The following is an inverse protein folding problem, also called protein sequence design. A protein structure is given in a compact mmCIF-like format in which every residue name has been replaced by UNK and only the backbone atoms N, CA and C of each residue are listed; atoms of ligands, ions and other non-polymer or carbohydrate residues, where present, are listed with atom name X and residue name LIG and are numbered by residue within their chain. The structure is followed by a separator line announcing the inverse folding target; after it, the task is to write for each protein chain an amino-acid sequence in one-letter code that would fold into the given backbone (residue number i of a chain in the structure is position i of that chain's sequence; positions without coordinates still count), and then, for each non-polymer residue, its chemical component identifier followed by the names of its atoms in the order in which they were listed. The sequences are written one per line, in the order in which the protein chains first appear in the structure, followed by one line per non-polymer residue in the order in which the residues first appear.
data_IF_804125069136
#
_entry.id   IF_804125069136
#
_cell.length_a   1.000
_cell.length_b   1.000
_cell.length_c   1.000
_cell.angle_alpha   90.00
_cell.angle_beta   90.00
_cell.angle_gamma   90.00
#
_symmetry.space_group_name_H-M   'P 1'
#
loop_
_entity.id
_entity.type
_entity.pdbx_description
1 polymer ?
#
# COMPACT_ATOMS: atom_id res chain seq x y z
N UNK A 1 13.97 5.51 -3.98
CA UNK A 1 12.62 5.44 -3.54
C UNK A 1 12.70 6.04 -2.37
N UNK A 2 11.87 6.49 -1.90
CA UNK A 2 11.36 6.99 0.05
C UNK A 2 10.98 5.40 0.29
N UNK A 3 11.09 5.41 1.32
CA UNK A 3 10.69 4.58 2.09
C UNK A 3 9.12 4.62 2.72
N UNK A 4 8.22 3.23 2.62
CA UNK A 4 6.84 3.45 3.19
C UNK A 4 6.90 3.84 3.98
N UNK A 5 5.18 4.41 4.55
CA UNK A 5 4.87 5.19 6.01
C UNK A 5 3.78 3.91 6.12
N UNK A 6 3.85 4.00 7.41
CA UNK A 6 2.32 3.56 7.94
C UNK A 6 1.22 4.53 8.17
N UNK A 7 0.08 4.99 7.13
CA UNK A 7 -0.80 5.89 7.76
C UNK A 7 -1.29 5.89 8.46
N UNK A 8 -1.98 7.32 8.91
CA UNK A 8 -2.28 7.57 10.25
C UNK A 8 -3.37 6.94 10.09
N UNK A 9 -4.86 6.58 9.43
CA UNK A 9 -5.54 5.90 9.32
C UNK A 9 -5.39 4.33 9.57
N UNK A 10 -3.99 3.87 8.92
CA UNK A 10 -4.03 2.39 9.60
C UNK A 10 -3.63 2.16 10.63
N UNK A 11 -2.64 3.59 11.32
CA UNK A 11 -2.32 3.60 12.44
C UNK A 11 -3.68 3.41 13.34
N UNK A 12 -4.68 4.21 13.27
CA UNK A 12 -6.31 4.53 13.81
C UNK A 12 -6.89 3.29 13.88
N UNK A 13 -6.44 2.19 12.86
CA UNK A 13 -7.51 0.76 12.85
C UNK A 13 -6.58 -0.01 13.78
N UNK A 14 -4.93 -0.30 13.60
CA UNK A 14 -4.07 -0.65 14.38
C UNK A 14 -4.90 -0.49 16.09
N UNK A 15 -4.22 0.58 16.36
CA UNK A 15 -5.70 1.16 17.49
C UNK A 15 -6.64 0.31 18.11
N UNK A 16 -7.69 0.90 17.23
CA UNK A 16 -8.99 0.71 17.77
C UNK A 16 -8.88 -1.05 17.84
N UNK A 17 -8.57 -2.10 17.17
CA UNK A 17 -8.16 -3.61 16.89
C UNK A 17 -7.63 -4.01 18.48
N UNK A 18 -7.05 -2.92 18.57
CA UNK A 18 -6.13 -3.83 20.04
C UNK A 18 -7.09 -3.19 21.27
N UNK A 19 -7.44 -2.26 21.19
CA UNK A 19 -8.43 -1.86 22.33
C UNK A 19 -9.97 -2.32 22.00
N UNK A 20 -10.19 -3.51 21.22
CA UNK A 20 -10.87 -4.25 20.98
C UNK A 20 -12.55 -3.73 20.56
N UNK A 21 -12.34 -2.11 19.96
CA UNK A 21 -13.36 -2.11 19.50
C UNK A 21 -13.88 -2.32 18.00
N UNK A 22 -12.66 -2.78 16.93
CA UNK A 22 -13.22 -3.16 15.74
C UNK A 22 -12.31 -4.66 15.28
N UNK A 23 -12.44 -5.62 14.79
CA UNK A 23 -11.59 -6.40 13.87
C UNK A 23 -10.68 -5.92 13.01
N UNK A 24 -9.28 -6.09 13.15
CA UNK A 24 -8.47 -5.78 12.22
C UNK A 24 -8.73 -5.84 10.86
N UNK A 25 -9.10 -5.02 9.97
CA UNK A 25 -9.53 -5.41 8.59
C UNK A 25 -7.61 -6.15 7.76
N UNK A 26 -7.70 -7.32 7.11
CA UNK A 26 -7.06 -7.69 6.87
C UNK A 26 -6.57 -6.73 5.02
N UNK A 27 -5.45 -6.97 5.26
CA UNK A 27 -5.24 -6.51 3.59
C UNK A 27 -4.86 -7.01 2.21
N UNK A 28 -5.69 -6.66 1.89
CA UNK A 28 -6.81 -7.36 0.06
C UNK A 28 -6.00 -7.11 -0.70
N UNK A 29 -5.30 -5.90 -0.84
CA UNK A 29 -5.72 -5.50 -2.48
C UNK A 29 -4.33 -4.71 -2.41
N UNK A 30 -3.50 -4.19 -3.68
CA UNK A 30 -2.19 -3.68 -3.80
C UNK A 30 -2.36 -2.70 -4.86
N UNK A 31 -2.43 -0.96 -5.04
CA UNK A 31 -2.65 -0.29 -5.53
C UNK A 31 -1.17 0.33 -6.24
N UNK A 32 -1.71 0.90 -7.24
CA UNK A 32 -0.15 1.69 -8.15
C UNK A 32 -0.72 2.48 -8.86
N UNK A 33 0.00 3.81 -8.89
CA UNK A 33 -0.32 5.16 -9.52
C UNK A 33 0.85 5.47 -9.62
N UNK A 34 0.61 7.08 -10.46
CA UNK A 34 2.03 7.86 -10.54
C UNK A 34 1.57 8.70 -10.74
N UNK A 35 0.95 9.19 -9.46
CA UNK A 35 1.11 11.05 -8.62
C UNK A 35 2.04 10.84 -7.37
N UNK A 36 3.00 9.82 -7.43
CA UNK A 36 4.10 10.08 -6.50
C UNK A 36 5.35 10.88 -6.83
N UNK A 37 5.28 11.63 -8.15
CA UNK A 37 6.48 12.81 -8.25
C UNK A 37 5.51 14.11 -8.58
N UNK A 38 6.36 15.23 -8.45
CA UNK A 38 6.11 16.53 -8.67
C UNK A 38 6.53 16.47 -10.33
N UNK A 39 5.50 17.92 -10.75
CA UNK A 39 5.75 18.08 -11.96
C UNK A 39 7.53 18.56 -12.35
N UNK A 40 8.04 18.51 -11.65
CA UNK A 40 9.53 18.74 -11.74
C UNK A 40 10.45 16.75 -11.90
N UNK A 41 9.22 16.11 -11.41
CA UNK A 41 9.98 15.01 -11.42
C UNK A 41 10.32 14.49 -10.18
N UNK A 42 10.39 14.78 -9.39
CA UNK A 42 11.37 14.45 -7.81
C UNK A 42 10.79 13.25 -7.39
N UNK A 43 10.70 12.65 -6.47
CA UNK A 43 9.84 11.77 -5.66
C UNK A 43 8.92 12.26 -4.57
N UNK A 44 7.88 12.16 -4.21
CA UNK A 44 7.18 12.78 -3.28
C UNK A 44 7.34 12.31 -1.83
N UNK A 45 7.58 12.45 -0.96
CA UNK A 45 7.92 11.59 -0.06
C UNK A 45 6.31 11.31 0.80
N UNK A 46 5.76 10.16 1.49
CA UNK A 46 4.70 9.86 2.06
C UNK A 46 4.41 10.84 3.14
N UNK A 47 3.47 11.54 3.75
CA UNK A 47 3.21 12.28 4.59
C UNK A 47 3.09 11.25 6.03
N UNK A 48 1.70 10.36 5.86
CA UNK A 48 1.20 9.44 6.96
C UNK A 48 0.01 10.33 6.80
N UNK A 49 -0.05 11.08 6.32
CA UNK A 49 -1.76 11.37 6.26
C UNK A 49 -2.76 10.72 5.12
N UNK A 50 -2.30 10.33 3.93
CA UNK A 50 -2.87 9.43 2.59
C UNK A 50 -3.85 8.46 3.12
N UNK A 51 -5.37 8.85 2.82
CA UNK A 51 -6.10 7.50 2.63
C UNK A 51 -6.61 6.98 1.18
N UNK A 52 -5.44 7.55 0.30
CA UNK A 52 -5.85 7.38 -0.73
C UNK A 52 -4.35 7.21 -2.19
N UNK A 53 -4.27 6.76 -2.76
CA UNK A 53 -2.86 6.76 -4.23
C UNK A 53 -3.30 8.89 -4.51
N UNK A 54 -2.68 9.47 -4.70
CA UNK A 54 -3.06 10.65 -5.63
C UNK A 54 -3.48 10.80 -7.01
N UNK A 55 -2.89 9.39 -8.06
CA UNK A 55 -3.15 9.43 -8.99
C UNK A 55 -3.61 7.68 -9.21
N UNK A 56 -4.41 7.34 -8.46
CA UNK A 56 -4.00 5.74 -9.18
C UNK A 56 -4.60 5.09 -10.75
N UNK A 57 -3.72 4.20 -10.66
CA UNK A 57 -3.77 3.53 -12.02
C UNK A 57 -4.54 2.34 -11.98
N UNK A 58 -4.40 1.62 -11.26
CA UNK A 58 -4.72 -0.10 -10.99
C UNK A 58 -4.46 -0.43 -9.59
N UNK A 59 -5.72 -1.50 -9.31
CA UNK A 59 -5.65 -1.90 -7.85
C UNK A 59 -6.19 -3.51 -8.38
N UNK A 60 -5.03 -4.20 -7.74
CA UNK A 60 -5.45 -5.64 -7.87
C UNK A 60 -5.40 -6.43 -6.58
N UNK A 61 -6.10 -7.58 -6.55
CA UNK A 61 -6.40 -8.19 -5.48
C UNK A 61 -4.95 -8.70 -5.09
N UNK A 62 -4.57 -8.75 -3.55
CA UNK A 62 -3.39 -9.79 -3.08
C UNK A 62 -3.29 -11.20 -3.18
N UNK A 63 -2.41 -11.92 -4.20
CA UNK A 63 -2.59 -13.29 -4.38
C UNK A 63 -1.87 -13.65 -3.47
N UNK A 64 -1.17 -13.11 -2.32
CA UNK A 64 -1.01 -14.20 -0.98
C UNK A 64 -0.17 -13.10 0.03
N UNK A 65 0.09 -13.76 0.69
CA UNK A 65 0.78 -13.38 2.07
C UNK A 65 2.00 -14.64 2.26
N UNK A 66 3.10 -13.94 2.78
CA UNK A 66 4.15 -14.94 3.72
C UNK A 66 5.00 -14.19 4.76
N UNK A 67 4.91 -14.62 5.84
CA UNK A 67 5.82 -14.06 7.16
C UNK A 67 7.66 -14.34 6.91
N UNK A 68 7.99 -13.26 6.78
CA UNK A 68 9.65 -13.16 6.38
C UNK A 68 10.60 -13.48 7.40
N UNK A 69 9.92 -13.72 8.86
CA UNK A 69 10.80 -14.22 9.86
C UNK A 69 9.95 -15.25 10.89
N UNK A 70 10.64 -15.89 11.31
CA UNK A 70 10.02 -17.15 12.44
C UNK A 70 8.93 -16.11 13.54
N UNK A 71 9.28 -15.30 14.17
CA UNK A 71 8.85 -14.34 15.21
C UNK A 71 7.46 -13.87 14.59
N UNK A 72 7.25 -13.96 13.15
CA UNK A 72 5.48 -13.72 12.63
C UNK A 72 5.52 -11.88 12.72
N UNK A 73 6.89 -11.33 12.84
CA UNK A 73 6.67 -9.78 13.01
C UNK A 73 7.05 -9.17 11.64
N UNK A 74 6.91 -9.82 10.61
CA UNK A 74 7.13 -9.28 9.24
C UNK A 74 6.41 -10.21 7.98
N UNK A 75 5.77 -9.62 7.07
CA UNK A 75 4.49 -10.39 6.66
C UNK A 75 4.90 -9.63 4.96
N UNK A 76 5.21 -10.12 4.24
CA UNK A 76 5.18 -10.14 2.61
C UNK A 76 3.90 -10.11 1.92
N UNK A 77 3.60 -9.33 1.39
CA UNK A 77 2.57 -9.41 0.55
C UNK A 77 2.52 -9.13 -1.09
N UNK A 78 1.86 -10.31 -1.64
CA UNK A 78 1.90 -10.33 -3.00
C UNK A 78 0.69 -10.22 -3.81
N UNK A 79 1.28 -9.29 -5.21
CA UNK A 79 -0.15 -8.86 -5.96
C UNK A 79 1.24 -9.16 -7.26
N UNK A 80 0.32 -10.28 -8.65
CA UNK A 80 1.15 -10.17 -9.81
C UNK A 80 0.25 -9.31 -10.79
N UNK A 81 1.23 -8.29 -11.62
CA UNK A 81 0.70 -7.35 -12.75
C UNK A 81 1.02 -8.43 -14.23
N UNK A 82 0.22 -8.68 -14.69
CA UNK A 82 0.21 -9.07 -16.15
C UNK A 82 1.04 -8.51 -17.03
N UNK A 83 1.39 -8.75 -17.90
CA UNK A 83 2.27 -8.60 -19.11
C UNK A 83 1.58 -6.92 -19.74
N UNK A 84 0.22 -6.47 -20.08
CA UNK A 84 -0.08 -5.80 -20.58
C UNK A 84 -0.79 -4.57 -20.10
N UNK A 85 -0.97 -5.14 -18.07
CA UNK A 85 -1.33 -4.25 -17.40
C UNK A 85 -0.07 -3.04 -17.17
N UNK A 86 -0.64 -1.51 -17.10
CA UNK A 86 0.41 -0.86 -16.79
C UNK A 86 1.17 -0.63 -17.75
N UNK A 87 0.73 -1.21 -18.81
CA UNK A 87 2.39 -1.15 -20.04
C UNK A 87 2.20 0.54 -20.98
N UNK A 88 3.12 1.05 -20.84
CA UNK A 88 3.58 2.25 -21.34
C UNK A 88 3.11 3.31 -19.97
N UNK A 89 2.96 2.54 -18.75
CA UNK A 89 2.50 3.20 -17.89
C UNK A 89 3.86 3.87 -16.76
N UNK A 90 4.08 4.76 -16.34
CA UNK A 90 4.86 4.88 -15.15
C UNK A 90 4.70 4.70 -13.64
N UNK A 91 5.12 3.49 -13.00
CA UNK A 91 4.99 3.75 -11.63
C UNK A 91 5.42 4.52 -10.41
N UNK A 92 4.84 5.54 -9.79
CA UNK A 92 5.23 6.44 -8.98
C UNK A 92 5.09 6.37 -7.60
N UNK A 93 3.49 5.78 -7.29
CA UNK A 93 3.53 5.46 -5.88
C UNK A 93 2.94 3.78 -5.57
N UNK A 94 2.94 3.47 -4.55
CA UNK A 94 2.12 2.08 -5.02
C UNK A 94 1.55 2.03 -3.11
N UNK A 95 0.34 1.43 -2.91
CA UNK A 95 -0.22 1.40 -1.38
C UNK A 95 -0.73 -0.17 -1.35
N UNK A 96 -1.14 -0.63 -0.05
CA UNK A 96 -1.60 -1.59 0.72
C UNK A 96 -3.13 -1.21 1.26
N UNK A 97 -3.45 -1.85 0.50
CA UNK A 97 -4.87 -1.67 0.99
C UNK A 97 -6.28 -2.32 1.78
N UNK A 98 -6.81 -2.01 3.06
CA UNK A 98 -7.86 -3.54 3.73
C UNK A 98 -8.95 -3.41 3.12
N UNK A 99 -9.77 -4.35 3.33
CA UNK A 99 -11.28 -4.28 3.02
C UNK A 99 -11.88 -3.44 3.46
#
# INVERSE_FOLDING_TARGET
MPNGVITEIGRKKLCKAHAGDITLPKITQMAFGSGGVNPSGEVIAPTGAETALKKEILKKNIGGHMYTNEKETSCRYTARLEKEELANQSISEQGLFDE
#
